data_IF_996163198319
#
_entry.id   IF_996163198319
#
_cell.length_a   1.000
_cell.length_b   1.000
_cell.length_c   1.000
_cell.angle_alpha   90.00
_cell.angle_beta   90.00
_cell.angle_gamma   90.00
#
_symmetry.space_group_name_H-M   'P 1'
#
loop_
_entity.id
_entity.type
_entity.pdbx_description
1 polymer ?
#
# COMPACT_ATOMS: atom_id res chain seq x y z
N UNK A 1 16.45 19.29 15.44
CA UNK A 1 15.16 18.45 15.31
C UNK A 1 15.49 17.31 14.03
N UNK A 2 16.00 15.70 14.79
CA UNK A 2 16.09 15.18 13.91
C UNK A 2 15.05 14.70 12.81
N UNK A 3 15.20 14.99 11.72
CA UNK A 3 14.59 14.37 10.68
C UNK A 3 14.79 12.78 10.68
N UNK A 4 13.69 12.22 11.01
CA UNK A 4 13.99 10.26 11.02
C UNK A 4 13.65 10.26 9.44
N UNK A 5 14.23 10.39 8.75
CA UNK A 5 14.16 9.53 7.18
C UNK A 5 13.60 8.40 7.11
N UNK A 6 12.25 8.47 6.51
CA UNK A 6 11.35 6.86 7.00
C UNK A 6 12.61 5.88 5.93
N UNK A 7 13.14 5.33 6.47
CA UNK A 7 13.97 4.79 6.01
C UNK A 7 14.05 3.24 5.11
N UNK A 8 12.77 3.12 5.26
CA UNK A 8 11.59 1.89 4.86
C UNK A 8 11.33 1.92 3.35
N UNK A 9 10.80 3.50 2.66
CA UNK A 9 10.36 3.65 1.66
C UNK A 9 11.73 4.18 0.40
N UNK A 10 13.15 4.23 1.42
CA UNK A 10 13.30 5.61 0.77
C UNK A 10 14.64 4.79 -0.21
N UNK A 11 14.96 3.59 -0.25
CA UNK A 11 15.83 2.80 -1.26
C UNK A 11 15.42 0.89 -1.33
N UNK A 12 14.29 0.56 -1.07
CA UNK A 12 14.22 -1.00 -1.61
C UNK A 12 13.19 -1.07 -1.92
N UNK A 13 13.04 -1.46 -3.56
CA UNK A 13 11.73 -1.34 -4.20
C UNK A 13 10.19 -1.95 -3.79
N UNK A 14 9.25 -0.98 -4.04
CA UNK A 14 7.43 -1.45 -3.30
C UNK A 14 7.68 -2.89 -3.46
N UNK A 15 7.85 -3.89 -3.22
CA UNK A 15 8.03 -5.00 -3.35
C UNK A 15 6.58 -5.74 -2.72
N UNK A 16 6.08 -6.43 -3.24
CA UNK A 16 4.65 -7.47 -2.50
C UNK A 16 5.18 -7.40 -0.80
N UNK A 17 5.64 -7.63 -0.41
CA UNK A 17 6.03 -7.74 1.03
C UNK A 17 6.13 -6.88 1.64
N UNK A 18 6.82 -5.85 1.75
CA UNK A 18 6.65 -4.06 2.01
C UNK A 18 5.16 -3.52 1.59
N UNK A 19 4.58 -3.70 0.70
CA UNK A 19 3.76 -3.50 0.73
C UNK A 19 2.37 -3.89 1.51
N UNK A 20 2.57 -4.93 1.70
CA UNK A 20 1.67 -6.06 2.89
C UNK A 20 2.17 -6.01 4.33
N UNK A 21 3.23 -5.68 4.59
CA UNK A 21 3.21 -4.92 6.03
C UNK A 21 3.33 -3.42 6.24
N UNK A 22 3.40 -2.60 4.95
CA UNK A 22 2.76 -1.31 5.75
C UNK A 22 1.30 -1.37 5.70
N UNK A 23 0.56 -1.86 5.00
CA UNK A 23 -1.05 -2.50 4.96
C UNK A 23 -1.64 -2.90 6.80
N UNK A 24 -0.84 -4.22 6.99
CA UNK A 24 -0.78 -4.76 8.33
C UNK A 24 -0.25 -3.74 9.00
N UNK A 25 0.55 -3.08 9.30
CA UNK A 25 1.03 -2.06 10.51
C UNK A 25 0.11 -0.90 10.85
N UNK A 26 -0.70 -0.74 9.35
CA UNK A 26 -1.58 0.65 9.39
C UNK A 26 -1.30 1.76 10.28
N UNK A 27 0.00 2.20 10.42
CA UNK A 27 0.20 3.53 10.16
C UNK A 27 0.02 4.65 9.32
N UNK A 28 -0.52 5.71 9.76
CA UNK A 28 -0.89 6.57 9.15
C UNK A 28 -0.26 7.37 7.72
N UNK A 29 1.50 7.68 8.53
CA UNK A 29 2.35 7.92 8.28
C UNK A 29 3.08 7.22 6.77
N UNK A 30 2.84 6.12 7.28
CA UNK A 30 3.33 4.68 6.01
C UNK A 30 2.48 4.77 5.13
N UNK A 31 1.06 5.11 5.32
CA UNK A 31 -0.32 4.76 4.86
C UNK A 31 -0.47 6.26 3.44
N UNK A 32 -0.49 7.57 4.17
CA UNK A 32 -0.07 8.61 3.38
C UNK A 32 1.43 8.70 2.48
N UNK A 33 2.61 7.78 2.74
CA UNK A 33 3.63 7.79 2.26
C UNK A 33 3.10 6.48 0.77
N UNK A 34 2.55 5.44 0.99
CA UNK A 34 2.07 4.63 0.14
C UNK A 34 0.99 5.17 -0.96
N UNK A 35 0.06 6.11 -0.58
CA UNK A 35 -0.84 6.67 -1.24
C UNK A 35 0.04 7.24 -1.97
N UNK A 36 0.92 8.55 -1.90
CA UNK A 36 1.76 9.34 -2.71
C UNK A 36 2.60 8.74 -3.57
N UNK A 37 2.95 7.34 -3.13
CA UNK A 37 3.85 6.76 -4.30
C UNK A 37 2.89 5.37 -5.43
N UNK A 38 1.39 5.47 -5.39
CA UNK A 38 0.69 5.00 -6.42
C UNK A 38 0.24 6.10 -6.65
N UNK A 39 -0.06 7.86 -6.63
CA UNK A 39 -0.01 8.89 -6.91
C UNK A 39 0.61 8.83 -8.16
N UNK A 40 1.76 8.50 -8.30
CA UNK A 40 3.06 9.22 -8.81
C UNK A 40 3.18 7.70 -9.67
N UNK A 41 3.30 6.53 -9.20
CA UNK A 41 3.55 5.41 -10.07
C UNK A 41 2.13 4.23 -9.92
N UNK A 42 1.41 4.08 -11.35
CA UNK A 42 0.39 3.37 -11.18
C UNK A 42 0.25 2.02 -11.28
N UNK A 43 1.56 1.49 -11.81
CA UNK A 43 1.98 0.17 -11.52
C UNK A 43 1.95 -0.02 -10.16
N UNK A 44 2.36 0.75 -8.94
CA UNK A 44 1.85 0.16 -8.12
C UNK A 44 0.71 -0.25 -7.25
N UNK A 45 -0.05 0.42 -7.89
CA UNK A 45 -2.03 0.07 -7.90
C UNK A 45 -1.73 -1.19 -8.21
N UNK A 46 -1.27 -2.03 -9.25
CA UNK A 46 -1.25 -3.09 -9.50
C UNK A 46 -0.99 -4.11 -8.71
N UNK A 47 0.30 -3.74 -7.63
CA UNK A 47 0.98 -4.65 -6.60
C UNK A 47 0.47 -4.58 -5.41
N UNK A 48 -0.64 -3.46 -5.02
CA UNK A 48 -1.58 -3.37 -4.08
C UNK A 48 -2.82 -4.22 -4.20
N UNK A 49 -3.46 -4.26 -5.33
CA UNK A 49 -4.29 -5.17 -5.79
C UNK A 49 -3.76 -6.83 -5.50
N UNK A 50 -2.52 -6.73 -5.91
CA UNK A 50 -1.98 -8.55 -5.70
C UNK A 50 -2.02 -9.07 -4.39
N UNK A 51 -1.58 -7.88 -3.96
CA UNK A 51 -0.92 -8.22 -2.08
C UNK A 51 -2.56 -8.45 -1.38
N UNK A 52 -3.34 -7.48 -1.94
CA UNK A 52 -5.26 -7.52 -1.19
C UNK A 52 -5.70 -8.84 -1.59
N UNK A 53 -5.35 -9.46 -2.93
CA UNK A 53 -6.16 -10.59 -3.27
C UNK A 53 -6.39 -12.03 -2.62
N UNK A 54 -5.34 -12.52 -1.30
CA UNK A 54 -5.07 -13.48 -0.48
C UNK A 54 -5.92 -12.86 0.49
N UNK A 55 -6.38 -12.06 0.91
CA UNK A 55 -7.05 -11.40 1.65
C UNK A 55 -8.60 -10.94 1.55
N UNK A 56 -8.90 -11.65 0.36
CA UNK A 56 -10.28 -11.42 -0.26
C UNK A 56 -11.67 -11.95 0.75
N UNK A 57 -11.54 -13.07 1.24
CA UNK A 57 -12.07 -14.07 1.69
C UNK A 57 -12.34 -13.66 3.22
N UNK A 58 -10.86 -13.10 3.94
CA UNK A 58 -10.59 -13.12 5.09
C UNK A 58 -11.21 -11.67 5.55
N UNK A 59 -12.95 -11.76 6.49
CA UNK A 59 -13.60 -11.38 7.29
C UNK A 59 -13.17 -10.09 8.19
N UNK A 60 -11.55 -10.03 8.26
CA UNK A 60 -10.94 -9.75 9.37
C UNK A 60 -9.79 -8.53 8.76
N UNK A 61 -9.34 -9.00 7.64
CA UNK A 61 -8.85 -7.89 7.04
C UNK A 61 -8.82 -6.66 6.26
N UNK A 62 -9.42 -5.68 7.08
CA UNK A 62 -10.28 -4.91 7.07
C UNK A 62 -9.38 -3.95 5.80
N UNK A 63 -8.20 -3.58 6.53
CA UNK A 63 -7.22 -2.78 5.85
C UNK A 63 -6.72 -3.35 4.64
N UNK A 64 -6.63 -4.46 4.53
CA UNK A 64 -6.37 -5.19 2.70
C UNK A 64 -7.67 -4.62 2.29
N UNK A 65 -8.87 -4.73 2.88
CA UNK A 65 -9.99 -4.49 1.74
C UNK A 65 -10.37 -3.04 1.44
N UNK A 66 -9.81 -1.96 2.56
CA UNK A 66 -10.24 -0.71 2.83
C UNK A 66 -8.72 -0.24 1.24
N UNK A 67 -8.12 -1.09 1.02
CA UNK A 67 -6.87 -0.58 0.25
C UNK A 67 -7.25 -1.23 -1.20
N UNK A 68 -7.80 -2.31 -1.74
CA UNK A 68 -8.19 -2.86 -2.70
C UNK A 68 -9.52 -1.93 -3.20
N UNK A 69 -9.90 -1.19 -2.28
CA UNK A 69 -11.45 -0.45 -2.46
C UNK A 69 -11.08 0.66 -2.84
N UNK A 70 -9.66 1.16 -2.31
CA UNK A 70 -9.49 2.58 -2.71
C UNK A 70 -8.21 2.32 -3.81
N UNK A 71 -7.79 1.80 -4.43
CA UNK A 71 -7.19 1.83 -5.62
C UNK A 71 -8.43 1.47 -6.76
N UNK A 72 -9.07 0.29 -6.82
CA UNK A 72 -10.17 -0.08 -7.65
C UNK A 72 -11.47 1.41 -7.89
N UNK A 73 -11.35 2.34 -6.57
CA UNK A 73 -12.37 3.53 -7.38
C UNK A 73 -11.34 4.81 -7.89
N UNK A 74 -9.74 4.57 -7.64
CA UNK A 74 -9.20 5.95 -7.95
C UNK A 74 -8.75 5.51 -9.27
N UNK A 75 -8.77 3.69 -9.87
CA UNK A 75 -8.80 4.07 -11.31
C UNK A 75 -7.19 3.77 -11.58
N UNK A 76 -6.15 3.61 -11.37
CA UNK A 76 -5.19 3.43 -11.20
C UNK A 76 -5.13 1.94 -12.67
N UNK A 77 -6.09 1.16 -12.46
CA UNK A 77 -6.18 -0.32 -13.46
C UNK A 77 -6.68 0.78 -14.94
N UNK A 78 -5.82 0.71 -15.76
CA UNK A 78 -5.97 0.25 -17.32
C UNK A 78 -6.78 -0.45 -17.70
#
# INVERSE_FOLDING_TARGET
MATMQHRHLNHQDYTLAAIDDVISRGKRDDWEDLRAAILNDSRLADKVLRVCRPHAAERYAQRHHFWAQYVRRHGFAA
#
